data_IF_892373790261
#
_entry.id   IF_892373790261
#
_cell.length_a   1.000
_cell.length_b   1.000
_cell.length_c   1.000
_cell.angle_alpha   90.00
_cell.angle_beta   90.00
_cell.angle_gamma   90.00
#
_symmetry.space_group_name_H-M   'P 1'
#
loop_
_entity.id
_entity.type
_entity.pdbx_description
1 polymer ?
#
# COMPACT_ATOMS: atom_id res chain seq x y z
N UNK A 1 -12.76 -14.96 15.57
CA UNK A 1 -11.91 -14.49 16.76
C UNK A 1 -11.45 -12.92 16.59
N UNK A 2 -12.13 -12.19 17.18
CA UNK A 2 -11.75 -10.65 17.50
C UNK A 2 -10.25 -10.68 18.46
N UNK A 3 -9.53 -10.08 17.68
CA UNK A 3 -8.54 -9.31 18.54
C UNK A 3 -8.11 -8.19 19.00
N UNK A 4 -8.28 -7.41 17.94
CA UNK A 4 -8.47 -5.54 18.48
C UNK A 4 -9.28 -4.88 17.66
N UNK A 5 -9.80 -3.84 17.94
CA UNK A 5 -9.68 -2.70 16.75
C UNK A 5 -8.81 -1.97 17.44
N UNK A 6 -8.49 -1.21 15.51
CA UNK A 6 -7.36 0.20 15.05
C UNK A 6 -8.22 1.12 15.86
N UNK A 7 -7.44 2.35 15.87
CA UNK A 7 -7.57 3.73 16.15
C UNK A 7 -8.70 4.39 15.39
N UNK A 8 -9.51 5.47 15.31
CA UNK A 8 -10.72 5.54 15.09
C UNK A 8 -9.79 6.40 13.10
N UNK A 9 -10.74 5.91 12.08
CA UNK A 9 -10.01 6.47 11.10
C UNK A 9 -9.01 5.70 10.38
N UNK A 10 -8.28 4.89 11.13
CA UNK A 10 -7.58 4.14 10.87
C UNK A 10 -7.59 3.28 9.75
N UNK A 11 -6.83 3.09 8.26
CA UNK A 11 -6.71 2.12 7.72
C UNK A 11 -5.81 1.29 7.12
N UNK A 12 -5.81 0.48 6.05
CA UNK A 12 -4.93 -0.27 5.48
C UNK A 12 -3.68 -1.15 6.44
N UNK A 13 -3.96 -1.67 7.64
CA UNK A 13 -3.51 -2.22 8.82
C UNK A 13 -3.09 -3.77 7.90
N UNK A 14 -1.72 -4.02 7.76
CA UNK A 14 -1.06 -5.45 7.02
C UNK A 14 -0.22 -5.90 8.38
N UNK A 15 -0.42 -7.35 8.56
CA UNK A 15 0.36 -7.66 9.38
C UNK A 15 1.50 -9.21 8.19
N UNK A 16 2.26 -9.45 8.81
CA UNK A 16 3.36 -9.75 8.14
C UNK A 16 4.40 -10.71 8.92
N UNK A 17 5.13 -12.20 9.17
CA UNK A 17 5.53 -12.17 9.92
C UNK A 17 7.20 -12.26 9.26
N UNK A 18 7.97 -11.54 10.04
CA UNK A 18 9.04 -12.15 9.99
C UNK A 18 10.37 -12.79 10.29
N UNK A 19 11.48 -12.67 9.80
CA UNK A 19 12.63 -13.77 9.95
C UNK A 19 12.63 -14.57 10.94
N UNK A 20 12.74 -13.44 12.37
CA UNK A 20 13.03 -14.19 13.09
C UNK A 20 11.17 -13.96 14.35
N UNK A 21 10.20 -14.70 13.76
CA UNK A 21 9.23 -14.88 13.98
C UNK A 21 8.68 -13.82 14.39
N UNK A 22 9.13 -12.25 14.58
CA UNK A 22 8.16 -11.19 15.10
C UNK A 22 7.36 -10.88 14.38
N UNK A 23 6.66 -9.91 14.39
CA UNK A 23 5.30 -9.45 13.13
C UNK A 23 6.03 -8.24 13.45
N UNK A 24 5.56 -7.89 11.48
CA UNK A 24 5.73 -6.78 10.79
C UNK A 24 4.10 -6.04 11.36
N UNK A 25 3.72 -4.57 11.55
CA UNK A 25 2.76 -4.29 11.50
C UNK A 25 2.57 -2.79 10.59
N UNK A 26 2.39 -2.89 9.34
CA UNK A 26 1.65 -1.70 8.31
C UNK A 26 0.53 -1.30 9.23
N UNK A 27 0.57 0.36 9.33
CA UNK A 27 -0.87 1.08 9.26
C UNK A 27 -0.37 2.31 8.13
N UNK A 28 -1.21 3.44 8.15
CA UNK A 28 -1.68 4.37 7.27
C UNK A 28 -1.49 5.43 8.43
N UNK A 29 -0.88 6.16 9.13
CA UNK A 29 -0.73 6.99 10.05
C UNK A 29 -1.02 8.55 9.18
N UNK A 30 -2.08 8.61 9.61
CA UNK A 30 -2.78 10.10 9.09
C UNK A 30 -2.84 11.25 9.98
N UNK A 31 -2.39 12.50 10.43
CA UNK A 31 -3.02 13.56 11.20
C UNK A 31 -2.21 15.03 10.71
N UNK A 32 -2.83 15.65 11.19
CA UNK A 32 -1.97 17.26 10.86
C UNK A 32 -0.62 17.60 11.10
N UNK A 33 0.17 16.53 12.17
CA UNK A 33 1.61 16.47 12.21
C UNK A 33 2.55 15.65 11.39
N UNK A 34 1.34 14.46 10.66
CA UNK A 34 2.24 13.89 9.21
C UNK A 34 2.32 14.89 7.95
N UNK A 35 0.84 15.38 7.73
CA UNK A 35 0.62 16.10 6.54
C UNK A 35 1.41 17.61 6.66
N UNK A 36 2.12 18.16 7.69
CA UNK A 36 2.83 19.17 8.07
C UNK A 36 4.32 18.53 8.06
N UNK A 37 4.60 17.45 8.34
CA UNK A 37 5.94 17.20 8.72
C UNK A 37 6.31 16.66 7.46
N UNK A 38 5.65 15.57 6.51
CA UNK A 38 5.87 15.17 5.39
C UNK A 38 5.01 15.60 4.26
N UNK A 39 4.50 16.72 4.01
CA UNK A 39 3.22 17.47 3.04
C UNK A 39 2.68 15.97 2.43
N UNK A 40 2.50 14.76 3.11
CA UNK A 40 1.52 13.71 2.93
C UNK A 40 0.49 13.89 3.93
N UNK A 41 -1.44 13.86 3.79
CA UNK A 41 -2.33 13.42 3.83
C UNK A 41 -2.35 12.04 4.73
N UNK A 42 -1.51 10.92 4.30
CA UNK A 42 -1.10 9.99 4.84
C UNK A 42 -0.13 9.06 4.43
N UNK A 43 0.98 8.99 5.47
CA UNK A 43 1.78 7.91 5.02
C UNK A 43 1.78 6.47 5.34
N UNK A 44 2.68 5.70 5.10
CA UNK A 44 2.46 4.25 5.05
C UNK A 44 3.31 4.28 6.35
N UNK A 45 2.76 3.73 7.50
CA UNK A 45 3.87 3.20 8.73
C UNK A 45 4.26 2.10 9.47
N UNK A 46 5.28 1.87 10.01
CA UNK A 46 5.45 0.50 10.23
C UNK A 46 6.07 0.30 11.67
N UNK A 47 5.46 -0.79 12.74
CA UNK A 47 5.86 -1.24 14.27
C UNK A 47 5.93 -2.80 13.91
N UNK A 48 6.93 -2.98 15.11
CA UNK A 48 7.37 -4.61 15.04
C UNK A 48 6.45 -4.94 16.47
N UNK A 49 6.19 -6.27 16.75
CA UNK A 49 5.61 -6.49 17.84
C UNK A 49 6.32 -8.40 18.05
N UNK A 50 6.00 -8.60 19.05
CA UNK A 50 7.03 -10.45 19.46
C UNK A 50 5.49 -10.82 19.05
N UNK A 51 4.11 -10.77 19.83
CA UNK A 51 2.72 -11.63 19.45
C UNK A 51 1.98 -10.90 18.67
N UNK A 52 0.75 -11.79 18.21
CA UNK A 52 -0.33 -10.89 18.20
C UNK A 52 -0.89 -10.23 19.00
N UNK A 53 -1.03 -10.99 20.43
CA UNK A 53 -1.49 -10.35 21.43
C UNK A 53 -1.23 -8.82 21.61
N UNK A 54 -0.03 -8.45 21.02
CA UNK A 54 0.52 -7.08 21.21
C UNK A 54 0.09 -6.02 20.50
N UNK A 55 -0.71 -6.65 19.54
CA UNK A 55 -1.63 -5.64 18.65
C UNK A 55 -2.36 -4.54 18.88
N UNK A 56 -1.89 -3.74 19.61
CA UNK A 56 -2.72 -2.80 20.43
C UNK A 56 -3.19 -1.01 19.80
N UNK A 57 -3.91 -0.92 19.64
CA UNK A 57 -4.25 0.45 19.25
C UNK A 57 -3.36 1.79 19.21
N UNK A 58 -2.48 1.58 20.39
CA UNK A 58 -1.19 2.17 20.41
C UNK A 58 -0.14 2.17 19.26
N UNK A 59 0.07 0.42 19.28
CA UNK A 59 1.08 0.24 18.01
C UNK A 59 0.87 0.70 16.70
N UNK A 60 -0.44 0.52 16.23
CA UNK A 60 -0.71 0.80 15.11
C UNK A 60 -0.95 2.63 14.69
N UNK A 61 -1.41 3.32 15.88
CA UNK A 61 -1.28 4.88 16.09
C UNK A 61 0.30 5.51 15.44
N UNK A 62 1.00 4.54 17.01
CA UNK A 62 2.23 5.25 16.61
C UNK A 62 3.47 4.49 15.84
N UNK A 63 3.07 3.51 14.82
CA UNK A 63 3.99 3.10 13.45
C UNK A 63 4.78 4.37 12.89
N UNK A 64 6.13 4.20 12.47
CA UNK A 64 6.86 4.81 12.39
C UNK A 64 6.63 5.38 11.28
N UNK A 65 6.69 6.22 10.82
CA UNK A 65 6.45 6.34 8.80
C UNK A 65 7.33 6.30 8.06
N UNK A 66 7.21 5.46 7.03
CA UNK A 66 8.24 4.89 6.21
C UNK A 66 9.07 6.28 5.19
N UNK A 67 10.01 7.02 5.30
CA UNK A 67 10.05 7.80 4.15
C UNK A 67 10.26 7.48 2.77
N UNK A 68 10.48 8.79 1.86
CA UNK A 68 10.90 8.40 0.16
C UNK A 68 9.74 7.64 -0.38
N UNK A 69 8.66 7.12 0.03
CA UNK A 69 7.84 6.65 -0.70
C UNK A 69 6.57 7.46 -1.77
N UNK A 70 6.41 8.61 -0.62
CA UNK A 70 5.55 9.31 -1.17
C UNK A 70 5.91 10.65 -1.34
N UNK A 71 5.52 11.45 -2.40
CA UNK A 71 5.99 12.72 -2.80
C UNK A 71 5.27 14.04 -2.13
N UNK A 72 5.38 15.32 -2.23
CA UNK A 72 4.38 16.22 -1.71
C UNK A 72 3.16 16.40 -1.88
N UNK A 73 1.88 15.90 -1.32
CA UNK A 73 0.70 16.08 -1.82
C UNK A 73 0.07 14.87 -2.42
N UNK A 74 1.29 13.53 -2.35
CA UNK A 74 1.28 12.38 -2.43
C UNK A 74 0.41 11.47 -1.00
N UNK A 75 -0.13 10.51 -1.22
CA UNK A 75 -0.32 9.53 -0.39
C UNK A 75 -0.55 8.37 -0.49
N UNK A 76 -0.90 6.93 0.27
CA UNK A 76 -1.14 5.87 -0.27
C UNK A 76 -1.22 5.08 1.19
N UNK A 77 -1.44 4.01 1.39
CA UNK A 77 -0.95 2.81 1.77
C UNK A 77 -0.53 1.28 1.88
N UNK A 78 -0.31 0.65 2.34
CA UNK A 78 0.10 -0.98 2.11
C UNK A 78 -0.75 -1.43 2.23
N UNK A 79 -1.20 -2.38 0.75
CA UNK A 79 -2.72 -3.16 0.60
C UNK A 79 -2.29 -5.09 0.86
N UNK A 80 -0.55 -5.17 0.76
CA UNK A 80 -0.32 -6.44 1.12
C UNK A 80 1.09 -6.10 1.18
N UNK A 81 1.81 -7.03 2.28
CA UNK A 81 2.93 -7.50 2.74
C UNK A 81 3.19 -8.69 2.26
N UNK A 82 4.76 -9.10 2.14
CA UNK A 82 5.63 -10.60 2.30
C UNK A 82 7.02 -10.75 2.36
N UNK A 83 6.94 -11.35 3.19
CA UNK A 83 8.65 -12.05 3.30
C UNK A 83 9.33 -12.22 2.58
N UNK A 84 9.92 -11.83 2.01
CA UNK A 84 10.91 -12.12 0.96
C UNK A 84 12.42 -13.31 1.50
N UNK A 85 13.38 -13.93 0.59
CA UNK A 85 14.14 -14.68 1.06
C UNK A 85 15.15 -14.07 1.69
N UNK A 86 15.29 -12.91 1.44
CA UNK A 86 16.73 -11.80 1.96
C UNK A 86 16.49 -11.33 3.27
N UNK A 87 15.17 -11.41 3.90
CA UNK A 87 14.60 -10.66 5.05
C UNK A 87 13.82 -9.83 4.18
N UNK A 88 13.68 -8.61 4.07
CA UNK A 88 13.17 -7.40 3.54
C UNK A 88 11.43 -8.19 3.21
N UNK A 89 10.82 -6.94 3.20
CA UNK A 89 9.60 -7.05 2.61
C UNK A 89 9.16 -6.62 1.81
N UNK A 90 8.32 -7.50 0.96
CA UNK A 90 8.28 -6.83 -0.51
C UNK A 90 6.56 -6.22 -0.28
N UNK A 91 6.20 -5.34 -0.61
CA UNK A 91 4.82 -4.41 -0.32
C UNK A 91 4.52 -4.48 -1.88
N UNK A 92 2.98 -4.69 -1.95
CA UNK A 92 1.87 -4.05 -3.08
C UNK A 92 1.31 -3.34 -2.22
N UNK A 93 1.10 -2.13 -2.96
CA UNK A 93 0.68 -1.09 -2.15
C UNK A 93 -0.60 -0.03 -3.33
N UNK A 94 -0.78 0.98 -3.07
CA UNK A 94 -1.56 2.24 -3.54
C UNK A 94 -0.68 3.24 -3.34
N UNK A 95 -0.50 4.08 -4.22
CA UNK A 95 0.05 5.48 -4.42
C UNK A 95 -1.08 6.84 -4.90
N UNK A 96 -1.52 7.64 -4.18
CA UNK A 96 -2.80 8.41 -4.83
C UNK A 96 -2.37 10.06 -4.65
N UNK A 97 -2.73 11.06 -5.54
CA UNK A 97 -2.41 12.04 -5.82
C UNK A 97 -4.07 12.72 -6.28
N UNK A 98 -3.67 13.81 -6.10
CA UNK A 98 -5.05 15.02 -6.81
C UNK A 98 -4.50 15.64 -7.79
N UNK A 99 -5.41 15.41 -9.38
CA UNK A 99 -4.88 15.96 -10.58
C UNK A 99 -6.32 16.88 -10.76
N UNK A 100 -5.59 18.41 -11.14
CA UNK A 100 -6.40 19.58 -11.33
C UNK A 100 -7.08 19.04 -12.49
N UNK A 101 -8.21 19.51 -13.17
CA UNK A 101 -8.80 19.28 -13.88
C UNK A 101 -9.29 20.51 -14.29
N UNK A 102 -9.42 21.00 -15.66
CA UNK A 102 -9.68 22.72 -16.05
C UNK A 102 -11.32 22.47 -15.95
N UNK A 103 -12.47 23.40 -15.41
CA UNK A 103 -13.74 23.12 -15.31
C UNK A 103 -14.60 22.05 -14.30
N UNK A 104 -13.72 21.27 -13.94
CA UNK A 104 -13.94 20.04 -13.77
C UNK A 104 -13.95 19.68 -12.14
N UNK A 105 -14.36 18.74 -11.63
CA UNK A 105 -13.42 18.27 -9.86
C UNK A 105 -12.40 17.67 -10.13
N UNK A 106 -11.44 18.13 -9.17
CA UNK A 106 -9.88 17.25 -9.03
C UNK A 106 -10.13 15.72 -9.15
N UNK A 107 -9.18 14.98 -10.21
CA UNK A 107 -8.90 14.01 -10.36
C UNK A 107 -8.58 13.01 -9.08
N UNK A 108 -9.21 12.13 -8.24
CA UNK A 108 -8.38 11.29 -7.48
C UNK A 108 -7.52 10.06 -7.62
N UNK A 109 -6.31 10.41 -8.96
CA UNK A 109 -5.60 8.77 -9.18
C UNK A 109 -5.33 8.58 -8.15
N UNK A 110 -5.30 6.85 -8.37
CA UNK A 110 -4.56 6.02 -7.93
C UNK A 110 -3.93 5.25 -8.99
N UNK A 111 -2.74 4.58 -8.31
CA UNK A 111 -2.33 3.58 -9.00
C UNK A 111 -1.45 2.83 -8.27
N UNK A 112 -1.65 1.36 -8.84
CA UNK A 112 -0.58 0.26 -8.17
C UNK A 112 0.82 0.21 -7.71
N UNK A 113 0.87 0.06 -6.99
CA UNK A 113 2.72 0.28 -6.56
C UNK A 113 3.61 -1.05 -5.82
N UNK A 114 4.81 -1.06 -5.95
CA UNK A 114 5.36 -2.23 -5.33
C UNK A 114 6.44 -1.35 -4.88
N UNK A 115 6.95 -2.05 -3.91
CA UNK A 115 8.37 -1.71 -3.18
C UNK A 115 8.72 -2.48 -1.94
N UNK A 116 10.36 -2.64 -1.60
CA UNK A 116 11.11 -3.29 -1.18
C UNK A 116 11.25 -2.70 0.24
N UNK A 117 11.00 -3.10 1.02
CA UNK A 117 11.43 -2.10 2.51
C UNK A 117 12.10 -3.35 3.70
N UNK A 118 13.21 -2.45 4.39
CA UNK A 118 14.34 -3.52 5.14
C UNK A 118 13.72 -3.19 6.34
N UNK A 119 13.24 -4.07 7.13
CA UNK A 119 12.00 -3.66 8.51
C UNK A 119 13.48 -3.24 9.63
N UNK A 120 14.62 -2.98 9.46
CA UNK A 120 15.52 -3.19 10.40
C UNK A 120 16.31 -1.42 10.15
N UNK A 121 16.88 -1.53 8.72
CA UNK A 121 17.46 -0.30 8.39
C UNK A 121 16.42 1.14 7.79
N UNK A 122 14.87 0.44 7.28
CA UNK A 122 13.74 1.21 7.31
C UNK A 122 14.21 2.07 6.08
N UNK A 123 15.01 1.46 5.08
CA UNK A 123 15.25 1.64 3.83
C UNK A 123 14.22 0.89 2.62
N UNK A 124 13.97 2.04 1.72
CA UNK A 124 13.15 1.27 0.60
C UNK A 124 13.75 1.35 -0.68
N UNK A 125 13.69 0.21 -1.28
CA UNK A 125 14.34 -0.32 -2.88
C UNK A 125 13.29 -0.43 -3.37
N UNK A 126 13.53 -0.63 -4.74
CA UNK A 126 13.07 -1.12 -5.77
C UNK A 126 11.63 -0.85 -6.41
N UNK A 127 11.23 0.41 -5.83
CA UNK A 127 10.38 1.34 -5.90
C UNK A 127 9.24 1.62 -7.57
N UNK A 128 8.28 0.64 -8.07
CA UNK A 128 7.86 1.23 -9.01
C UNK A 128 6.09 1.17 -8.93
N UNK A 129 6.03 1.65 -9.86
CA UNK A 129 3.96 1.49 -10.91
C UNK A 129 4.52 0.21 -11.14
N UNK A 130 2.83 -0.53 -11.03
CA UNK A 130 2.83 -1.70 -11.15
C UNK A 130 1.57 -1.90 -12.10
N UNK A 131 1.19 -1.23 -12.21
CA UNK A 131 -0.61 -1.06 -12.97
C UNK A 131 -0.92 0.54 -12.46
N UNK A 132 -1.75 1.33 -13.61
CA UNK A 132 -2.55 2.05 -13.72
C UNK A 132 -4.08 1.97 -14.36
N UNK A 133 -4.82 2.79 -13.91
CA UNK A 133 -5.99 2.41 -14.58
C UNK A 133 -6.26 2.07 -16.06
N UNK A 134 -5.38 2.76 -16.78
CA UNK A 134 -5.55 2.26 -17.99
C UNK A 134 -4.58 1.16 -18.74
N UNK A 135 -4.41 0.26 -17.30
CA UNK A 135 -3.94 -0.76 -17.87
C UNK A 135 -5.62 -2.04 -18.03
N UNK A 136 -6.02 -1.21 -17.26
CA UNK A 136 -7.07 -2.41 -17.03
C UNK A 136 -8.04 -2.25 -18.55
N UNK A 137 -9.42 -2.85 -18.60
CA UNK A 137 -10.31 -2.73 -19.13
C UNK A 137 -11.02 -1.18 -19.16
N UNK A 138 -11.26 -0.91 -19.77
CA UNK A 138 -12.42 0.61 -19.92
C UNK A 138 -13.83 -0.06 -19.37
N UNK A 139 -14.95 0.75 -18.32
CA UNK A 139 -15.61 0.51 -17.70
C UNK A 139 -16.25 2.00 -16.95
N UNK A 140 -17.40 1.70 -16.00
CA UNK A 140 -17.95 3.04 -15.92
C UNK A 140 -17.01 3.81 -14.03
N UNK A 141 -17.18 4.34 -13.91
CA UNK A 141 -16.66 5.12 -12.50
C UNK A 141 -18.46 5.18 -11.49
N UNK A 142 -17.99 5.51 -10.15
CA UNK A 142 -18.95 5.77 -8.91
C UNK A 142 -19.01 6.93 -8.96
N UNK A 143 -18.17 8.06 -9.55
CA UNK A 143 -18.41 9.49 -9.73
C UNK A 143 -17.17 9.93 -10.40
N UNK A 144 -17.40 11.03 -11.60
CA UNK A 144 -16.56 11.13 -12.71
C UNK A 144 -14.79 11.58 -12.19
N UNK A 145 -14.90 12.04 -10.91
CA UNK A 145 -13.49 12.31 -10.65
C UNK A 145 -12.46 11.15 -9.79
N UNK A 146 -13.71 10.13 -9.76
CA UNK A 146 -13.28 8.28 -9.71
C UNK A 146 -12.26 7.72 -10.86
N UNK A 147 -12.26 8.47 -12.41
CA UNK A 147 -12.49 7.65 -13.39
C UNK A 147 -11.06 7.00 -13.47
N UNK A 148 -10.30 7.77 -13.05
CA UNK A 148 -8.74 7.24 -13.16
C UNK A 148 -8.22 6.57 -11.57
N UNK A 149 -8.95 5.58 -10.65
CA UNK A 149 -8.58 5.22 -9.70
C UNK A 149 -8.88 3.78 -10.18
N UNK A 150 -7.23 3.35 -9.64
CA UNK A 150 -7.50 1.75 -9.44
C UNK A 150 -6.71 1.39 -7.75
N UNK A 151 -7.50 0.44 -6.96
CA UNK A 151 -7.33 0.30 -6.48
C UNK A 151 -6.77 -1.15 -5.67
N UNK A 152 -5.56 -1.41 -5.58
CA UNK A 152 -5.27 -2.78 -5.29
C UNK A 152 -5.93 -4.07 -4.61
N UNK A 153 -6.69 -5.10 -5.00
CA UNK A 153 -7.20 -5.86 -3.98
C UNK A 153 -6.45 -7.08 -3.51
N UNK A 154 -5.50 -7.60 -4.72
CA UNK A 154 -4.73 -8.99 -4.32
C UNK A 154 -3.67 -8.90 -5.65
N UNK A 155 -3.11 -10.03 -5.03
CA UNK A 155 -2.09 -10.57 -6.22
C UNK A 155 -1.53 -11.92 -6.14
N UNK A 156 -1.12 -12.45 -7.76
CA UNK A 156 -1.41 -13.86 -7.32
C UNK A 156 -0.04 -13.84 -7.93
N UNK A 157 1.33 -14.27 -7.24
CA UNK A 157 2.38 -14.91 -8.00
C UNK A 157 2.45 -16.14 -8.83
N UNK A 158 3.19 -16.35 -10.01
CA UNK A 158 2.88 -17.38 -10.49
C UNK A 158 4.22 -17.89 -11.12
N UNK A 159 4.71 -18.99 -11.23
CA UNK A 159 5.39 -19.78 -11.14
C UNK A 159 6.74 -19.55 -13.03
N UNK A 160 5.98 -18.48 -13.81
CA UNK A 160 6.57 -18.19 -14.91
C UNK A 160 7.43 -16.84 -14.64
N UNK A 161 7.44 -16.77 -13.61
CA UNK A 161 7.84 -15.27 -13.60
C UNK A 161 6.85 -14.12 -13.58
N UNK A 162 5.69 -14.12 -13.69
CA UNK A 162 4.92 -13.55 -13.57
C UNK A 162 4.30 -13.25 -12.43
N UNK A 163 2.94 -12.00 -12.41
CA UNK A 163 2.10 -12.07 -11.40
C UNK A 163 0.60 -11.67 -11.97
N UNK A 164 0.09 -11.84 -11.50
CA UNK A 164 -2.05 -11.48 -11.55
C UNK A 164 -1.93 -10.80 -10.42
N UNK A 165 -2.44 -9.33 -10.94
CA UNK A 165 -2.76 -8.34 -10.02
C UNK A 165 -4.07 -7.79 -10.32
N UNK A 166 -4.95 -7.87 -9.08
CA UNK A 166 -5.84 -7.84 -8.84
C UNK A 166 -6.19 -6.16 -8.24
N UNK A 167 -7.12 -5.63 -9.15
CA UNK A 167 -7.64 -4.69 -8.76
C UNK A 167 -9.09 -4.19 -8.55
N UNK A 168 -9.66 -3.00 -7.96
CA UNK A 168 -10.90 -2.36 -7.88
C UNK A 168 -10.86 -1.25 -8.90
N UNK A 169 -11.59 -1.34 -9.96
CA UNK A 169 -11.80 -0.38 -10.92
C UNK A 169 -12.55 1.10 -10.75
N UNK A 170 -12.22 2.14 -10.74
CA UNK A 170 -13.07 3.57 -10.30
C UNK A 170 -14.18 3.16 -9.34
N UNK A 171 -13.82 2.57 -8.12
CA UNK A 171 -14.79 2.07 -7.18
C UNK A 171 -16.16 1.48 -7.74
N UNK A 172 -16.31 1.10 -8.75
CA UNK A 172 -17.31 0.22 -9.41
C UNK A 172 -16.91 -1.52 -9.33
N UNK A 173 -15.49 -1.76 -10.77
CA UNK A 173 -15.45 -2.99 -11.38
C UNK A 173 -14.81 -3.75 -9.90
N UNK A 174 -14.29 -4.54 -10.44
CA UNK A 174 -12.90 -5.61 -10.27
C UNK A 174 -12.66 -6.15 -11.51
N UNK A 175 -10.85 -5.80 -12.01
CA UNK A 175 -10.10 -6.30 -12.86
C UNK A 175 -9.50 -7.34 -12.41
N UNK A 176 -8.16 -7.46 -13.45
CA UNK A 176 -7.17 -8.48 -13.29
C UNK A 176 -5.95 -7.77 -14.68
N UNK A 177 -4.92 -7.80 -14.05
CA UNK A 177 -3.89 -7.49 -15.36
C UNK A 177 -2.71 -8.18 -15.04
N UNK A 178 -2.17 -8.88 -16.30
CA UNK A 178 -0.65 -9.98 -16.25
C UNK A 178 0.60 -8.89 -15.76
N UNK A 179 0.98 -8.53 -14.80
CA UNK A 179 2.31 -8.35 -14.55
C UNK A 179 3.33 -9.06 -14.86
N UNK A 180 4.58 -8.30 -14.72
CA UNK A 180 6.26 -9.05 -14.53
C UNK A 180 6.30 -9.14 -12.99
N UNK A 181 6.93 -10.22 -12.42
CA UNK A 181 7.36 -10.38 -10.96
C UNK A 181 7.46 -9.13 -10.60
N UNK A 182 7.01 -8.30 -9.23
CA UNK A 182 7.14 -7.47 -8.61
C UNK A 182 8.43 -7.03 -7.92
N UNK A 183 8.94 -7.64 -7.45
CA UNK A 183 10.47 -7.82 -6.49
C UNK A 183 11.53 -8.59 -7.45
N UNK A 184 12.76 -7.87 -6.63
CA UNK A 184 14.11 -8.42 -6.92
C UNK A 184 14.33 -9.93 -6.42
N UNK A 185 13.77 -10.23 -5.30
CA UNK A 185 13.91 -11.78 -4.91
C UNK A 185 12.80 -12.17 -4.64
N UNK A 186 12.80 -13.57 -4.63
CA UNK A 186 11.52 -14.27 -4.09
C UNK A 186 10.94 -14.20 -2.77
N UNK A 187 9.61 -14.88 -3.28
CA UNK A 187 8.98 -14.88 -1.44
C UNK A 187 9.38 -16.44 -0.67
N UNK A 188 9.50 -15.71 0.35
CA UNK A 188 10.22 -16.78 1.75
C UNK A 188 9.29 -17.80 1.85
#
# INVERSE_FOLDING_TARGET
VYFTTGPDYMKDIRLVELKDGKIGVFSRPRNEEIEKKYGSSAMIGFAVIDHLEDLTDDVIFNATPIEGIFGKGEWGGCNQAYLLQDGRIGVIGHQSFSQPVEGEEDLAVYVNISFEFDPVTFEVTNQKIIGTRGCYPEGPSKRPNLRDCTFTSGIVMREDGKADLYGGMSDVEEGRITIAYPFSCPLN
#
